data_IF_863229364212
#
_entry.id   IF_863229364212
#
_cell.length_a   1.000
_cell.length_b   1.000
_cell.length_c   1.000
_cell.angle_alpha   90.00
_cell.angle_beta   90.00
_cell.angle_gamma   90.00
#
_symmetry.space_group_name_H-M   'P 1'
#
loop_
_entity.id
_entity.type
_entity.pdbx_description
1 polymer ?
#
# COMPACT_ATOMS: atom_id res chain seq x y z
N UNK A 1 25.54 114.89 6.96
CA UNK A 1 26.69 113.70 5.96
C UNK A 1 25.82 113.37 5.38
N UNK A 2 25.47 113.38 4.12
CA UNK A 2 24.46 113.24 2.67
C UNK A 2 25.61 112.52 1.61
N UNK A 3 24.59 111.37 1.20
CA UNK A 3 24.79 111.19 -0.39
C UNK A 3 26.30 109.30 -0.55
N UNK A 4 26.14 108.90 -1.00
CA UNK A 4 25.46 108.32 -2.66
C UNK A 4 25.64 106.92 -2.69
N UNK A 5 24.67 106.27 -3.17
CA UNK A 5 24.45 105.26 -4.56
C UNK A 5 24.88 104.65 -5.14
N UNK A 6 24.76 103.49 -5.34
CA UNK A 6 24.08 102.53 -6.74
C UNK A 6 24.25 101.31 -6.71
N UNK A 7 23.25 100.75 -7.12
CA UNK A 7 22.17 99.44 -8.48
C UNK A 7 23.20 98.15 -9.05
N UNK A 8 22.51 97.11 -8.86
CA UNK A 8 21.29 96.44 -10.08
C UNK A 8 22.52 95.36 -10.64
N UNK A 9 22.24 94.05 -10.54
CA UNK A 9 21.08 93.88 -11.26
C UNK A 9 20.74 92.23 -10.96
N UNK A 10 19.70 91.54 -11.23
CA UNK A 10 19.52 90.71 -11.07
C UNK A 10 19.61 89.55 -12.32
N UNK A 11 19.52 88.27 -12.40
CA UNK A 11 19.57 87.10 -13.26
C UNK A 11 18.68 86.21 -12.58
N UNK A 12 17.70 85.54 -13.56
CA UNK A 12 16.89 84.96 -12.88
C UNK A 12 17.60 83.19 -13.95
N UNK A 13 17.26 82.12 -13.31
CA UNK A 13 17.13 80.79 -13.97
C UNK A 13 15.85 80.50 -13.51
N UNK A 14 15.00 80.39 -14.69
CA UNK A 14 13.41 79.29 -14.95
C UNK A 14 13.82 78.55 -14.86
N UNK A 15 13.31 77.92 -13.71
CA UNK A 15 13.35 76.04 -12.93
C UNK A 15 12.36 75.69 -14.29
N UNK A 16 12.67 75.12 -15.32
CA UNK A 16 12.07 73.94 -16.04
C UNK A 16 11.51 72.29 -15.78
N UNK A 17 10.66 72.51 -14.73
CA UNK A 17 10.21 71.16 -13.95
C UNK A 17 9.53 70.28 -15.35
N UNK A 18 10.14 69.10 -15.76
CA UNK A 18 9.79 67.78 -16.31
C UNK A 18 9.12 67.12 -15.36
N UNK A 19 8.40 66.14 -15.84
CA UNK A 19 7.65 65.03 -14.98
C UNK A 19 8.66 63.68 -14.96
N UNK A 20 8.81 63.15 -13.79
CA UNK A 20 8.95 61.58 -13.46
C UNK A 20 7.96 61.21 -12.46
N UNK A 21 7.42 60.05 -13.08
CA UNK A 21 5.92 59.14 -12.41
C UNK A 21 5.79 59.30 -11.18
N UNK A 22 4.56 58.82 -10.62
CA UNK A 22 4.32 58.92 -9.15
C UNK A 22 4.87 57.75 -8.63
N UNK A 23 5.77 57.51 -7.95
CA UNK A 23 5.88 56.29 -6.68
C UNK A 23 4.56 55.83 -6.01
N UNK A 24 3.59 56.30 -5.88
CA UNK A 24 2.08 55.87 -4.80
C UNK A 24 1.78 54.39 -5.95
N UNK A 25 1.68 54.98 -6.93
CA UNK A 25 0.66 53.93 -8.15
C UNK A 25 2.03 52.64 -8.17
N UNK A 26 2.75 53.18 -8.76
CA UNK A 26 3.89 51.52 -8.75
C UNK A 26 4.23 50.84 -7.32
N UNK A 27 4.12 51.46 -6.04
CA UNK A 27 3.98 50.58 -5.09
C UNK A 27 2.79 49.43 -4.88
N UNK A 28 1.63 50.19 -5.55
CA UNK A 28 -0.06 49.26 -5.36
C UNK A 28 0.07 48.68 -6.37
N UNK A 29 0.55 48.79 -7.51
CA UNK A 29 0.86 47.87 -8.25
C UNK A 29 1.85 46.51 -8.02
N UNK A 30 2.91 46.98 -7.72
CA UNK A 30 4.08 46.00 -7.28
C UNK A 30 3.09 45.17 -5.80
N UNK A 31 2.69 45.65 -5.15
CA UNK A 31 1.46 44.52 -4.02
C UNK A 31 0.47 43.83 -4.78
N UNK A 32 -0.25 44.52 -5.58
CA UNK A 32 -1.00 43.60 -5.97
C UNK A 32 -0.23 42.41 -6.99
N UNK A 33 0.90 42.47 -7.28
CA UNK A 33 1.29 41.40 -8.00
C UNK A 33 2.26 40.97 -7.31
N UNK A 34 2.43 41.12 -5.93
CA UNK A 34 3.12 40.42 -5.28
C UNK A 34 1.84 39.41 -4.23
N UNK A 35 0.83 39.83 -4.37
CA UNK A 35 -0.72 39.14 -3.90
C UNK A 35 -1.25 37.88 -4.76
N UNK A 36 -1.08 38.01 -6.05
CA UNK A 36 -1.36 37.77 -7.77
C UNK A 36 -0.01 36.62 -7.72
N UNK A 37 1.09 36.53 -7.32
CA UNK A 37 2.04 35.72 -7.57
C UNK A 37 1.71 34.84 -6.53
N UNK A 38 2.20 35.06 -5.15
CA UNK A 38 1.58 34.74 -3.78
C UNK A 38 0.43 33.62 -3.77
N UNK A 39 -0.60 34.06 -4.24
CA UNK A 39 -1.56 33.61 -4.61
C UNK A 39 -1.95 32.21 -5.88
N UNK A 40 -1.13 32.99 -6.77
CA UNK A 40 -0.80 31.91 -7.58
C UNK A 40 -0.17 30.98 -7.58
N UNK A 41 1.57 30.78 -6.85
CA UNK A 41 2.28 30.08 -6.07
C UNK A 41 1.64 28.92 -5.29
N UNK A 42 0.46 29.60 -4.22
CA UNK A 42 -0.34 28.98 -3.83
C UNK A 42 -1.38 27.72 -4.33
N UNK A 43 -1.55 28.25 -5.49
CA UNK A 43 -2.70 27.62 -6.04
C UNK A 43 -1.94 26.73 -6.98
N UNK A 44 -0.83 27.24 -7.41
CA UNK A 44 0.00 26.48 -8.01
C UNK A 44 0.64 25.28 -7.57
N UNK A 45 0.77 25.39 -6.04
CA UNK A 45 1.35 24.23 -5.41
C UNK A 45 0.32 23.54 -4.62
N UNK A 46 -0.90 23.83 -4.89
CA UNK A 46 -1.80 22.71 -4.96
C UNK A 46 -2.46 21.61 -5.75
N UNK A 47 -1.92 22.23 -7.26
CA UNK A 47 -1.93 22.00 -8.63
C UNK A 47 -1.05 20.77 -8.48
N UNK A 48 0.00 20.86 -7.98
CA UNK A 48 1.81 19.97 -7.93
C UNK A 48 1.87 19.13 -6.60
N UNK A 49 0.94 19.45 -6.20
CA UNK A 49 1.58 18.44 -4.91
C UNK A 49 0.41 17.29 -4.99
N UNK A 50 0.20 15.91 -5.65
CA UNK A 50 -0.12 14.70 -5.85
C UNK A 50 0.03 14.25 -4.21
N UNK A 51 -1.18 14.56 -3.32
CA UNK A 51 -0.48 14.17 -1.71
C UNK A 51 -0.76 12.23 -1.88
N UNK A 52 0.28 11.70 -2.24
CA UNK A 52 0.16 10.04 -2.15
C UNK A 52 -0.03 9.34 -1.00
N UNK A 53 -0.57 10.18 0.22
CA UNK A 53 -0.84 9.60 1.46
C UNK A 53 -1.99 10.73 2.05
N UNK A 54 -2.77 9.97 2.92
CA UNK A 54 -3.67 10.93 3.39
C UNK A 54 -3.64 10.31 5.53
N UNK A 55 -3.33 10.87 6.13
CA UNK A 55 -3.37 10.84 6.78
C UNK A 55 -4.80 10.69 7.60
N UNK A 56 -5.13 9.39 8.31
CA UNK A 56 -6.49 9.84 8.93
C UNK A 56 -6.81 9.77 10.02
N UNK A 57 -7.61 10.91 10.51
CA UNK A 57 -7.87 11.06 12.16
C UNK A 57 -8.17 9.83 12.83
N UNK A 58 -7.89 9.08 13.79
CA UNK A 58 -8.20 8.13 14.55
C UNK A 58 -8.94 8.31 16.20
N UNK A 59 -8.92 9.63 16.40
CA UNK A 59 -9.11 9.79 17.53
C UNK A 59 -8.14 9.27 18.88
N UNK A 60 -7.02 8.62 18.64
CA UNK A 60 -6.75 8.04 19.58
C UNK A 60 -5.08 8.26 19.81
N UNK A 61 -4.22 8.38 20.66
CA UNK A 61 -2.76 8.06 20.81
C UNK A 61 -1.81 6.80 20.54
N UNK A 62 -2.76 5.83 20.78
CA UNK A 62 -2.69 4.41 20.78
C UNK A 62 -1.64 3.88 20.16
N UNK A 63 -0.52 3.34 20.16
CA UNK A 63 0.19 2.42 18.94
C UNK A 63 -0.68 1.49 18.34
N UNK A 64 -1.09 1.25 17.18
CA UNK A 64 -1.93 0.73 16.40
C UNK A 64 -1.23 -0.37 15.63
N UNK A 65 -1.50 -1.82 15.87
CA UNK A 65 -0.75 -3.07 15.50
C UNK A 65 -0.78 -3.70 14.72
N UNK A 66 -1.80 -3.73 13.58
CA UNK A 66 -2.86 -4.34 13.14
C UNK A 66 -3.85 -4.01 12.42
N UNK A 67 -3.78 -3.99 10.97
CA UNK A 67 -5.03 -3.16 10.29
C UNK A 67 -5.62 -4.02 8.98
N UNK A 68 -7.04 -4.49 9.08
CA UNK A 68 -7.04 -5.13 7.70
C UNK A 68 -8.64 -4.31 7.32
N UNK A 69 -9.01 -4.54 6.15
CA UNK A 69 -9.79 -4.16 5.50
C UNK A 69 -11.14 -5.95 5.05
N UNK A 70 -12.14 -5.40 5.23
CA UNK A 70 -13.27 -6.25 4.64
C UNK A 70 -13.21 -6.35 3.16
N UNK A 71 -14.05 -4.76 2.92
CA UNK A 71 -13.89 -4.22 1.77
C UNK A 71 -13.45 -2.63 1.50
N UNK A 72 -13.13 -1.60 0.41
CA UNK A 72 -12.99 -0.49 -0.04
C UNK A 72 -13.20 0.39 1.31
N UNK A 73 -14.25 -0.05 1.71
CA UNK A 73 -14.96 0.82 2.46
C UNK A 73 -14.97 0.69 4.45
N UNK A 74 -14.71 -0.85 4.57
CA UNK A 74 -15.01 -1.42 6.39
C UNK A 74 -13.62 -1.63 6.75
N UNK A 75 -13.25 -1.35 7.12
CA UNK A 75 -11.72 -1.50 7.68
C UNK A 75 -11.51 -1.62 9.28
N UNK A 76 -11.17 -2.56 9.83
CA UNK A 76 -10.71 -2.28 11.25
C UNK A 76 -8.97 -2.42 11.59
N UNK A 77 -8.80 -1.80 12.54
CA UNK A 77 -7.45 -1.68 12.94
C UNK A 77 -7.04 -1.57 14.78
N UNK A 78 -6.61 -2.51 15.15
CA UNK A 78 -6.18 -2.90 16.61
C UNK A 78 -5.18 -2.38 16.97
N UNK A 79 -4.84 -2.20 18.43
CA UNK A 79 -3.88 -1.90 19.06
C UNK A 79 -3.33 -2.36 20.59
N UNK A 80 -2.99 -1.40 20.89
CA UNK A 80 -2.30 -1.11 22.67
C UNK A 80 -3.96 -0.59 23.75
N UNK A 81 -3.43 -1.06 24.81
CA UNK A 81 -4.69 -0.59 25.74
C UNK A 81 -6.02 -1.57 24.97
N UNK A 82 -6.43 -2.24 24.51
CA UNK A 82 -7.40 -3.18 24.20
C UNK A 82 -8.28 -2.27 23.12
N UNK A 83 -7.50 -0.94 21.92
CA UNK A 83 -7.73 -0.50 21.45
C UNK A 83 -8.60 -1.07 19.63
N UNK A 84 -9.89 -1.11 19.50
CA UNK A 84 -10.35 -1.66 18.52
C UNK A 84 -10.89 -0.08 17.45
N UNK A 85 -10.46 -0.19 16.47
CA UNK A 85 -11.09 1.06 15.40
C UNK A 85 -11.71 0.56 14.28
N UNK A 86 -12.98 1.32 14.13
CA UNK A 86 -13.54 0.21 12.42
C UNK A 86 -13.93 2.01 11.80
N UNK A 87 -13.97 1.58 10.45
CA UNK A 87 -14.48 2.56 10.07
C UNK A 87 -15.44 1.83 8.45
N UNK A 88 -16.45 3.26 8.48
CA UNK A 88 -17.24 2.41 7.50
C UNK A 88 -17.37 2.92 5.97
N UNK A 89 -16.17 4.32 5.82
CA UNK A 89 -16.27 4.63 4.62
C UNK A 89 -14.47 4.94 4.07
N UNK A 90 -13.37 3.69 4.04
CA UNK A 90 -12.58 3.79 3.66
C UNK A 90 -11.59 4.16 4.52
N UNK A 91 -11.92 4.83 5.28
CA UNK A 91 -11.04 5.38 6.70
C UNK A 91 -11.17 6.83 6.62
N UNK A 92 -11.85 7.44 6.21
CA UNK A 92 -12.33 9.34 6.01
C UNK A 92 -12.78 9.56 8.06
N UNK A 93 -13.62 8.33 8.12
CA UNK A 93 -13.38 8.35 9.69
C UNK A 93 -13.53 7.06 10.19
N UNK A 94 -12.58 6.83 11.67
CA UNK A 94 -12.34 5.60 12.12
C UNK A 94 -13.16 6.24 13.64
N UNK A 95 -14.26 5.35 14.48
CA UNK A 95 -14.65 5.03 15.58
C UNK A 95 -14.44 4.14 16.28
N UNK A 96 -13.96 4.43 17.61
CA UNK A 96 -13.84 3.67 18.91
C UNK A 96 -14.66 2.87 18.99
N UNK A 97 -14.41 1.36 18.79
CA UNK A 97 -15.63 0.16 19.34
C UNK A 97 -15.03 -0.17 20.83
N UNK A 98 -15.85 0.41 21.68
CA UNK A 98 -15.57 0.37 23.06
C UNK A 98 -15.78 -0.98 23.85
N UNK A 99 -14.87 -1.83 23.61
CA UNK A 99 -15.73 -3.50 24.25
C UNK A 99 -15.00 -3.27 26.30
N UNK A 100 -15.71 -3.54 27.00
CA UNK A 100 -15.42 -3.03 28.34
C UNK A 100 -14.73 -3.98 29.10
N UNK A 101 -13.58 -3.46 29.86
CA UNK A 101 -12.55 -3.72 30.86
C UNK A 101 -11.74 -4.84 30.53
N UNK A 102 -11.02 -5.02 28.82
CA UNK A 102 -9.39 -5.41 28.95
C UNK A 102 -8.47 -5.03 29.02
N UNK A 103 -7.46 -5.09 29.80
CA UNK A 103 -5.99 -4.29 29.99
C UNK A 103 -5.37 -4.72 28.62
N UNK A 104 -5.58 -5.69 27.98
CA UNK A 104 -5.11 -5.94 27.21
C UNK A 104 -4.11 -5.28 25.68
N UNK A 105 -3.27 -6.01 25.48
CA UNK A 105 -2.52 -5.37 24.16
C UNK A 105 -3.07 -6.10 23.00
N UNK A 106 -4.37 -5.61 21.89
CA UNK A 106 -4.30 -6.37 20.65
C UNK A 106 -3.37 -6.40 19.54
N UNK A 107 -3.00 -7.75 19.35
CA UNK A 107 -1.71 -8.11 18.72
C UNK A 107 -2.21 -8.10 16.51
N UNK A 108 -3.52 -9.03 16.56
CA UNK A 108 -3.62 -9.15 14.99
C UNK A 108 -4.94 -8.92 14.51
N UNK A 109 -5.00 -8.75 13.62
CA UNK A 109 -6.90 -8.64 13.24
C UNK A 109 -6.92 -9.49 11.71
N UNK A 110 -8.27 -10.05 11.69
CA UNK A 110 -8.56 -10.98 10.89
C UNK A 110 -9.81 -11.34 10.25
N UNK A 111 -10.51 -11.09 9.32
CA UNK A 111 -11.94 -11.58 8.92
C UNK A 111 -11.68 -12.91 8.00
N UNK A 112 -12.80 -13.83 8.35
CA UNK A 112 -12.79 -15.16 7.91
C UNK A 112 -13.99 -14.29 6.37
N UNK A 113 -14.86 -13.85 7.04
CA UNK A 113 -15.73 -13.35 5.82
C UNK A 113 -16.23 -12.40 6.13
N UNK A 114 -16.92 -11.41 5.53
CA UNK A 114 -17.75 -9.99 5.85
C UNK A 114 -18.54 -9.85 6.80
N UNK A 115 -19.12 -11.19 7.25
CA UNK A 115 -19.11 -10.86 9.04
C UNK A 115 -18.40 -10.98 9.71
N UNK A 116 -17.77 -12.27 10.14
CA UNK A 116 -17.20 -12.86 10.80
C UNK A 116 -15.53 -12.37 11.16
N UNK A 117 -14.91 -11.96 12.12
CA UNK A 117 -13.62 -11.67 11.91
C UNK A 117 -12.87 -11.71 13.86
N UNK A 118 -12.15 -11.77 13.74
CA UNK A 118 -11.16 -12.11 15.09
C UNK A 118 -9.74 -11.48 15.60
N UNK A 119 -9.71 -10.92 16.64
CA UNK A 119 -8.50 -10.31 17.13
C UNK A 119 -7.87 -11.17 18.14
N UNK A 120 -6.60 -11.25 17.84
CA UNK A 120 -5.89 -11.51 19.18
C UNK A 120 -5.21 -10.55 20.26
N UNK A 121 -4.86 -11.53 21.16
CA UNK A 121 -4.28 -10.97 22.67
C UNK A 121 -3.12 -11.32 22.88
N UNK A 122 -2.44 -10.66 23.06
CA UNK A 122 -0.84 -10.71 24.31
C UNK A 122 -1.17 -11.69 25.51
N UNK A 123 -3.02 -11.25 25.99
CA UNK A 123 -3.01 -11.94 27.12
C UNK A 123 -3.95 -13.18 27.08
N UNK A 124 -3.58 -13.93 25.62
CA UNK A 124 -4.25 -14.93 24.83
C UNK A 124 -5.97 -15.21 25.12
N UNK A 125 -6.16 -14.04 25.17
CA UNK A 125 -7.41 -13.52 24.75
C UNK A 125 -7.99 -13.95 23.14
N UNK A 126 -9.49 -14.83 22.34
CA UNK A 126 -9.73 -14.53 21.17
C UNK A 126 -11.02 -13.77 21.04
N UNK A 127 -10.53 -12.56 20.76
CA UNK A 127 -12.41 -11.42 20.17
C UNK A 127 -12.75 -11.86 19.27
N UNK A 128 -14.01 -11.86 19.07
CA UNK A 128 -14.86 -12.55 17.80
C UNK A 128 -15.69 -11.37 17.60
N UNK A 129 -16.23 -11.25 16.70
CA UNK A 129 -17.13 -10.33 15.65
C UNK A 129 -18.18 -11.50 14.73
N UNK A 130 -19.73 -11.56 14.93
CA UNK A 130 -20.25 -11.63 13.86
C UNK A 130 -20.74 -10.69 13.03
N UNK A 131 -20.40 -9.51 13.24
CA UNK A 131 -21.44 -8.42 12.34
C UNK A 131 -20.67 -7.10 11.89
N UNK A 132 -19.55 -7.95 11.30
CA UNK A 132 -18.47 -7.12 10.46
C UNK A 132 -17.32 -5.98 11.60
N UNK A 133 -17.58 -6.64 12.66
CA UNK A 133 -16.60 -5.69 13.32
C UNK A 133 -17.43 -4.27 14.51
N UNK A 134 -19.02 -4.36 13.92
CA UNK A 134 -19.42 -3.43 15.21
C UNK A 134 -19.72 -3.63 16.29
N UNK A 135 -19.23 -4.71 16.75
CA UNK A 135 -19.82 -5.40 18.00
C UNK A 135 -18.33 -6.86 17.75
N UNK A 136 -17.83 -6.98 19.25
CA UNK A 136 -17.24 -8.06 19.66
C UNK A 136 -16.98 -8.57 20.83
N UNK A 137 -16.59 -9.95 21.40
CA UNK A 137 -16.79 -10.67 22.05
C UNK A 137 -15.88 -11.33 22.40
N UNK A 138 -15.57 -11.15 23.82
CA UNK A 138 -13.97 -11.66 24.39
C UNK A 138 -14.51 -13.26 24.69
N UNK A 139 -13.35 -14.04 24.57
CA UNK A 139 -13.28 -16.02 25.65
C UNK A 139 -11.66 -15.43 25.68
N UNK A 140 -11.56 -16.22 26.94
CA UNK A 140 -10.48 -16.66 27.89
C UNK A 140 -10.12 -18.24 26.67
N UNK A 141 -9.41 -17.95 25.40
CA UNK A 141 -8.96 -18.96 24.80
C UNK A 141 -8.02 -19.74 24.72
N UNK A 142 -6.69 -19.33 25.00
CA UNK A 142 -5.36 -19.80 25.29
C UNK A 142 -4.74 -19.42 26.18
N UNK A 143 -3.85 -20.42 27.06
CA UNK A 143 -3.25 -19.79 28.38
C UNK A 143 -1.59 -18.85 27.99
N UNK A 144 -1.90 -18.68 26.93
CA UNK A 144 -0.49 -18.56 26.22
C UNK A 144 -0.68 -17.13 25.74
N UNK A 145 -0.20 -16.50 25.02
CA UNK A 145 -0.14 -14.66 24.73
C UNK A 145 -0.44 -15.31 23.00
N UNK A 146 -1.31 -14.61 22.44
CA UNK A 146 -1.38 -15.00 20.85
C UNK A 146 -1.29 -13.92 20.35
N UNK A 147 -0.17 -13.84 19.11
CA UNK A 147 0.27 -12.92 18.12
C UNK A 147 -0.67 -12.46 16.84
N UNK A 148 -0.96 -13.85 16.20
CA UNK A 148 -1.10 -13.52 15.20
C UNK A 148 -2.54 -14.20 14.48
N UNK A 149 -3.28 -13.76 13.84
CA UNK A 149 -4.28 -14.37 13.49
C UNK A 149 -4.41 -14.51 11.67
N UNK A 150 -4.88 -15.30 11.17
CA UNK A 150 -4.57 -15.65 9.97
C UNK A 150 -6.13 -16.65 8.95
N UNK A 151 -6.38 -15.85 8.14
CA UNK A 151 -7.62 -16.60 7.46
C UNK A 151 -7.38 -16.67 6.03
N UNK A 152 -6.91 -18.22 5.09
CA UNK A 152 -6.92 -17.91 3.76
C UNK A 152 -7.96 -18.22 2.95
N UNK A 153 -9.31 -18.63 3.66
CA UNK A 153 -10.56 -18.14 3.16
C UNK A 153 -11.58 -18.45 4.56
N UNK A 154 -13.07 -18.27 3.72
CA UNK A 154 -14.50 -18.44 5.10
C UNK A 154 -14.58 -19.03 6.16
N UNK A 155 -13.50 -20.36 5.84
CA UNK A 155 -13.45 -21.88 6.52
C UNK A 155 -12.28 -21.78 7.12
N UNK A 156 -11.25 -21.64 6.47
CA UNK A 156 -9.76 -22.24 6.64
C UNK A 156 -8.99 -21.13 7.47
N UNK A 157 -8.49 -21.06 8.51
CA UNK A 157 -7.87 -20.38 9.20
C UNK A 157 -6.72 -20.76 10.47
N UNK A 158 -6.19 -19.82 11.51
CA UNK A 158 -4.87 -20.27 11.81
C UNK A 158 -4.77 -19.17 12.97
N UNK A 159 -4.77 -19.42 14.14
CA UNK A 159 -4.55 -18.42 15.66
C UNK A 159 -3.29 -19.08 16.17
N UNK A 160 -2.11 -18.00 16.28
CA UNK A 160 -0.95 -18.67 17.03
C UNK A 160 -0.20 -17.68 17.88
N UNK A 161 0.39 -18.29 18.49
CA UNK A 161 1.24 -17.14 19.34
C UNK A 161 2.62 -18.22 19.97
N UNK A 162 3.03 -17.33 21.41
CA UNK A 162 3.74 -18.10 22.26
C UNK A 162 3.63 -19.59 22.51
N UNK A 163 4.41 -20.28 21.82
CA UNK A 163 4.31 -22.09 22.61
C UNK A 163 2.73 -22.36 21.98
N UNK A 164 1.88 -21.79 21.13
CA UNK A 164 0.53 -22.43 20.34
C UNK A 164 0.63 -22.08 19.29
N UNK A 165 -0.40 -22.96 18.50
CA UNK A 165 -0.86 -23.23 17.10
C UNK A 165 -2.34 -23.53 17.18
N UNK A 166 -3.02 -23.00 16.76
CA UNK A 166 -4.51 -23.71 16.42
C UNK A 166 -5.00 -23.61 14.86
N UNK A 167 -6.06 -24.51 14.82
CA UNK A 167 -6.36 -24.36 13.31
C UNK A 167 -8.13 -24.20 13.32
N UNK A 168 -8.72 -24.10 12.49
CA UNK A 168 -10.04 -23.99 11.95
C UNK A 168 -9.94 -24.28 10.24
N UNK A 169 -11.40 -25.43 10.62
CA UNK A 169 -11.52 -25.55 9.05
C UNK A 169 -13.34 -24.97 8.99
N UNK A 170 -13.84 -24.47 9.85
CA UNK A 170 -15.44 -24.05 10.24
C UNK A 170 -15.41 -22.61 10.17
N UNK A 171 -14.41 -21.49 10.27
CA UNK A 171 -14.68 -19.82 10.56
C UNK A 171 -14.61 -19.49 11.85
N UNK A 172 -13.73 -20.43 12.46
CA UNK A 172 -13.70 -20.01 13.99
C UNK A 172 -14.67 -20.40 14.72
N UNK A 173 -15.96 -21.39 14.33
CA UNK A 173 -16.85 -21.98 15.20
C UNK A 173 -15.87 -23.00 16.17
N UNK A 174 -14.95 -23.53 15.82
CA UNK A 174 -13.69 -24.80 16.50
C UNK A 174 -12.53 -24.63 15.86
N UNK A 175 -11.82 -24.70 16.79
CA UNK A 175 -10.05 -24.55 16.87
C UNK A 175 -9.65 -25.83 17.75
N UNK A 176 -8.56 -26.56 16.24
CA UNK A 176 -7.93 -28.48 16.89
C UNK A 176 -6.59 -27.28 16.67
N UNK A 177 -6.00 -27.61 17.98
CA UNK A 177 -4.13 -28.15 18.39
C UNK A 177 -3.58 -28.17 17.18
N UNK A 178 -2.72 -27.83 16.46
CA UNK A 178 -2.25 -28.36 15.48
C UNK A 178 -0.58 -27.63 15.79
N UNK A 179 0.05 -27.43 16.98
CA UNK A 179 1.15 -27.21 17.67
C UNK A 179 2.26 -28.02 17.33
N UNK A 180 3.41 -28.03 16.87
CA UNK A 180 4.62 -29.18 16.62
C UNK A 180 4.81 -29.68 18.21
N UNK A 181 5.25 -30.59 18.05
CA UNK A 181 6.01 -31.45 19.36
C UNK A 181 6.99 -30.68 19.72
N UNK A 182 7.33 -30.42 20.41
CA UNK A 182 8.55 -29.55 21.46
C UNK A 182 8.43 -28.27 20.98
N UNK A 183 7.27 -27.78 20.15
CA UNK A 183 7.60 -26.30 20.37
C UNK A 183 7.24 -25.34 21.12
N UNK A 184 8.81 -24.42 21.19
CA UNK A 184 8.67 -23.68 22.59
C UNK A 184 9.13 -22.24 21.68
N UNK A 185 8.32 -21.45 20.84
CA UNK A 185 8.93 -19.75 19.85
C UNK A 185 7.20 -19.47 19.87
N UNK A 186 7.74 -17.69 19.78
CA UNK A 186 6.61 -17.26 19.41
C UNK A 186 6.60 -17.39 17.86
N UNK A 187 5.00 -17.34 17.56
CA UNK A 187 4.92 -17.28 16.09
C UNK A 187 4.38 -15.71 15.90
N UNK A 188 4.66 -15.20 14.27
CA UNK A 188 4.71 -13.80 13.60
C UNK A 188 4.07 -13.65 12.60
N UNK A 189 4.07 -15.20 11.66
CA UNK A 189 3.19 -14.80 10.82
C UNK A 189 3.11 -16.28 10.42
N UNK A 190 1.88 -16.52 9.55
CA UNK A 190 1.52 -17.61 8.84
C UNK A 190 0.88 -16.89 7.48
N UNK A 191 1.18 -17.60 6.61
CA UNK A 191 0.51 -17.61 5.64
C UNK A 191 0.41 -18.80 4.45
N UNK A 192 -1.13 -18.90 3.83
CA UNK A 192 -0.94 -20.12 2.67
C UNK A 192 -0.96 -19.58 1.37
N UNK A 193 -0.13 -20.42 0.52
CA UNK A 193 -0.36 -20.07 -1.06
C UNK A 193 -1.70 -20.56 -1.59
N UNK A 194 -2.26 -22.17 -1.06
CA UNK A 194 -3.48 -22.78 -1.45
C UNK A 194 -3.80 -23.65 -0.24
N UNK A 195 -4.76 -24.22 -0.44
CA UNK A 195 -4.99 -25.24 0.68
C UNK A 195 -4.47 -25.76 1.41
N UNK A 196 -3.12 -26.66 0.62
CA UNK A 196 -2.55 -27.51 1.11
C UNK A 196 -0.71 -26.87 1.50
N UNK A 197 -0.52 -26.00 0.88
CA UNK A 197 1.48 -25.21 0.61
C UNK A 197 1.19 -24.27 1.45
N UNK A 198 1.40 -24.02 2.51
CA UNK A 198 2.03 -22.35 3.12
C UNK A 198 3.35 -22.55 4.40
N UNK A 199 3.45 -21.72 4.77
CA UNK A 199 4.64 -21.37 6.12
C UNK A 199 3.84 -20.62 7.48
N UNK A 200 4.48 -20.87 8.54
CA UNK A 200 4.35 -19.54 9.44
C UNK A 200 6.10 -19.70 10.06
N UNK A 201 5.74 -17.95 10.34
CA UNK A 201 7.56 -17.64 10.47
C UNK A 201 7.32 -17.66 12.45
N UNK A 202 8.52 -18.06 12.71
CA UNK A 202 8.80 -17.26 14.41
C UNK A 202 9.64 -16.25 15.02
N UNK A 203 9.62 -15.99 15.96
CA UNK A 203 10.91 -14.80 16.23
C UNK A 203 10.58 -15.28 17.93
N UNK A 204 12.05 -14.59 17.93
CA UNK A 204 12.27 -14.31 19.23
C UNK A 204 13.30 -13.43 19.75
N UNK A 205 13.37 -12.67 20.80
CA UNK A 205 14.36 -11.13 21.06
C UNK A 205 15.64 -11.73 20.90
N UNK A 206 16.06 -11.27 19.66
CA UNK A 206 18.04 -11.40 19.92
C UNK A 206 18.01 -12.72 19.20
N UNK A 207 17.33 -13.92 19.13
CA UNK A 207 17.66 -14.86 18.37
C UNK A 207 17.08 -15.44 17.34
N UNK A 208 17.52 -16.42 16.64
CA UNK A 208 17.30 -16.52 15.58
C UNK A 208 15.69 -16.82 15.34
N UNK A 209 14.41 -16.51 14.46
CA UNK A 209 13.77 -17.14 14.54
C UNK A 209 13.23 -18.38 13.21
N UNK A 210 12.34 -19.31 13.37
CA UNK A 210 12.15 -20.30 12.70
C UNK A 210 11.43 -20.49 11.64
N UNK A 211 11.49 -21.21 10.42
CA UNK A 211 10.43 -20.98 9.39
C UNK A 211 9.98 -22.68 9.24
N UNK A 212 8.44 -23.08 9.40
CA UNK A 212 8.13 -24.05 9.38
C UNK A 212 7.24 -24.38 8.21
N UNK A 213 7.28 -25.19 7.22
CA UNK A 213 6.45 -25.34 6.05
C UNK A 213 5.50 -26.71 6.34
N UNK A 214 4.06 -26.42 5.50
CA UNK A 214 2.97 -27.35 5.43
C UNK A 214 2.70 -27.67 3.81
N UNK A 215 2.57 -28.89 3.57
CA UNK A 215 1.56 -29.46 2.66
C UNK A 215 0.29 -30.21 2.33
N UNK A 216 -0.12 -30.03 3.74
CA UNK A 216 -1.37 -30.81 3.57
C UNK A 216 -1.88 -29.82 4.78
N UNK A 217 -1.93 -28.35 4.48
CA UNK A 217 -3.13 -27.23 4.82
C UNK A 217 -2.96 -27.23 6.53
N UNK A 218 -1.87 -27.29 6.68
CA UNK A 218 -1.39 -27.06 8.42
C UNK A 218 -1.62 -27.97 9.16
N UNK A 219 -2.31 -29.17 8.54
CA UNK A 219 -2.74 -30.56 9.79
C UNK A 219 -1.32 -30.95 10.09
N UNK A 220 -0.23 -30.78 9.74
CA UNK A 220 1.29 -30.73 10.52
C UNK A 220 2.81 -29.61 9.35
N UNK A 221 3.37 -29.33 10.40
CA UNK A 221 4.21 -28.60 10.05
C UNK A 221 5.71 -29.29 10.44
N UNK A 222 6.14 -29.14 9.80
CA UNK A 222 7.89 -29.05 9.52
C UNK A 222 8.77 -27.89 9.27
N UNK A 223 9.92 -27.77 10.76
CA UNK A 223 10.70 -26.74 10.47
C UNK A 223 11.65 -27.18 9.30
N UNK A 224 12.20 -26.06 8.72
CA UNK A 224 13.09 -26.16 8.07
C UNK A 224 14.87 -25.60 8.43
N UNK A 225 15.50 -27.35 8.87
CA UNK A 225 16.35 -26.71 9.57
C UNK A 225 17.60 -26.15 8.68
N UNK A 226 17.67 -26.23 7.33
CA UNK A 226 18.34 -25.73 6.40
C UNK A 226 18.34 -24.12 6.02
N UNK A 227 17.34 -23.29 6.52
CA UNK A 227 16.98 -21.96 6.13
C UNK A 227 17.87 -21.21 5.83
N UNK A 228 18.82 -21.31 7.42
CA UNK A 228 19.74 -20.40 7.11
C UNK A 228 21.39 -20.71 6.43
N UNK A 229 21.36 -21.50 5.85
CA UNK A 229 22.51 -22.38 5.34
C UNK A 229 23.37 -21.83 4.66
N UNK A 230 24.51 -20.95 4.49
CA UNK A 230 25.51 -19.82 3.83
C UNK A 230 25.06 -19.02 4.05
N UNK A 231 23.85 -18.32 5.60
CA UNK A 231 23.52 -16.99 5.65
C UNK A 231 23.96 -16.35 6.78
N UNK A 232 24.88 -15.79 7.04
CA UNK A 232 25.78 -15.05 8.47
C UNK A 232 25.07 -13.86 8.98
N UNK A 233 23.32 -13.19 8.46
CA UNK A 233 23.20 -12.05 9.08
C UNK A 233 21.50 -12.19 10.23
N UNK A 234 21.43 -11.73 10.32
CA UNK A 234 20.51 -11.18 11.42
C UNK A 234 19.52 -12.15 10.94
N UNK A 235 18.99 -12.26 11.98
CA UNK A 235 17.60 -14.04 11.47
C UNK A 235 16.73 -13.77 12.34
N UNK A 236 16.17 -12.38 12.79
CA UNK A 236 14.83 -12.49 13.65
C UNK A 236 13.59 -12.02 12.06
N UNK A 237 12.66 -12.73 11.83
CA UNK A 237 11.94 -12.77 10.69
C UNK A 237 10.67 -11.63 10.92
N UNK A 238 10.17 -11.75 10.34
CA UNK A 238 8.99 -10.55 10.05
C UNK A 238 7.82 -11.15 9.23
N UNK A 239 8.00 -11.28 8.13
CA UNK A 239 7.04 -11.26 6.55
C UNK A 239 7.50 -12.40 5.64
N UNK A 240 6.29 -13.26 4.93
CA UNK A 240 6.59 -14.62 4.37
C UNK A 240 5.35 -14.52 3.42
N UNK A 241 5.67 -13.36 2.11
CA UNK A 241 4.44 -13.59 0.62
C UNK A 241 5.05 -14.88 0.13
N UNK A 242 4.42 -16.01 -0.39
CA UNK A 242 4.70 -16.63 -1.37
C UNK A 242 3.89 -15.96 -2.80
N UNK A 243 4.81 -16.15 -3.46
CA UNK A 243 4.16 -16.41 -5.46
C UNK A 243 3.63 -16.67 -5.60
N UNK A 244 4.27 -18.33 -5.68
CA UNK A 244 3.83 -19.49 -6.29
C UNK A 244 4.32 -20.50 -5.22
N UNK A 245 3.90 -22.09 -5.35
CA UNK A 245 4.44 -23.16 -4.50
C UNK A 245 5.87 -22.66 -4.56
N UNK A 246 6.94 -22.62 -5.72
CA UNK A 246 8.24 -22.79 -6.06
C UNK A 246 8.76 -21.40 -5.35
N UNK A 247 8.12 -20.04 -5.51
CA UNK A 247 8.50 -18.82 -5.07
C UNK A 247 8.09 -18.55 -4.27
N UNK A 248 8.50 -18.05 -2.76
CA UNK A 248 8.20 -17.69 -1.76
C UNK A 248 9.52 -16.49 -0.91
N UNK A 249 9.13 -15.68 -0.48
CA UNK A 249 10.31 -14.69 -0.25
C UNK A 249 9.64 -14.24 1.20
N UNK A 250 10.66 -14.40 2.04
CA UNK A 250 10.52 -14.05 3.25
C UNK A 250 11.95 -12.58 3.82
N UNK A 251 11.01 -11.71 4.48
CA UNK A 251 11.67 -10.33 5.28
C UNK A 251 12.74 -11.48 6.29
N UNK A 252 13.23 -10.76 6.63
CA UNK A 252 14.08 -10.53 7.95
C UNK A 252 15.37 -9.59 8.37
N UNK A 253 15.54 -9.64 9.48
CA UNK A 253 16.60 -8.70 9.84
C UNK A 253 16.73 -8.22 11.58
N UNK A 254 17.28 -7.10 12.08
CA UNK A 254 17.53 -6.42 13.01
C UNK A 254 17.41 -4.79 12.74
N UNK A 255 19.03 -4.53 12.52
CA UNK A 255 19.25 -3.13 11.91
C UNK A 255 19.84 -3.46 10.52
N UNK A 256 20.04 -4.50 10.25
CA UNK A 256 19.99 -4.62 8.76
C UNK A 256 18.86 -5.20 8.21
N UNK A 257 18.58 -5.17 7.01
CA UNK A 257 17.60 -5.19 6.49
C UNK A 257 18.28 -6.81 5.28
N UNK A 258 17.55 -8.11 5.43
CA UNK A 258 17.53 -9.38 4.24
C UNK A 258 16.29 -9.61 3.92
N UNK A 259 16.41 -10.15 2.55
CA UNK A 259 15.60 -11.15 1.87
C UNK A 259 15.85 -12.47 1.78
N UNK A 260 15.30 -13.32 2.06
CA UNK A 260 15.56 -14.44 1.59
C UNK A 260 14.60 -15.21 0.58
N UNK A 261 14.49 -15.98 -0.67
CA UNK A 261 14.20 -16.22 -1.88
C UNK A 261 14.13 -17.82 -2.01
N UNK A 262 13.07 -18.71 -1.62
CA UNK A 262 13.19 -19.73 -2.58
C UNK A 262 12.31 -19.88 -3.62
N UNK A 263 13.10 -20.56 -4.82
CA UNK A 263 12.70 -20.96 -5.84
C UNK A 263 12.09 -22.32 -6.61
N UNK A 264 12.29 -23.45 -5.50
CA UNK A 264 12.29 -24.93 -5.07
C UNK A 264 11.16 -25.17 -4.05
N UNK A 265 10.45 -24.54 -3.54
CA UNK A 265 9.33 -24.62 -2.78
C UNK A 265 9.26 -25.02 -1.10
N UNK A 266 10.82 -24.05 -1.02
CA UNK A 266 11.33 -24.14 0.67
C UNK A 266 12.81 -25.31 0.84
N UNK A 267 12.86 -25.64 -0.14
CA UNK A 267 14.06 -27.21 0.10
C UNK A 267 15.10 -26.52 0.17
N UNK A 268 15.68 -24.94 -0.78
CA UNK A 268 16.91 -24.01 -0.55
C UNK A 268 16.35 -22.53 -0.63
N UNK A 269 17.10 -22.09 -0.04
CA UNK A 269 17.17 -20.52 0.09
C UNK A 269 18.29 -20.05 0.23
N UNK A 270 17.91 -18.87 -0.93
CA UNK A 270 19.10 -17.62 -1.38
C UNK A 270 19.01 -16.41 -0.35
N UNK A 271 19.84 -15.95 0.03
CA UNK A 271 19.99 -14.43 0.52
C UNK A 271 19.77 -13.75 -1.01
N UNK A 272 18.96 -12.90 -1.29
CA UNK A 272 18.62 -12.55 -2.62
C UNK A 272 19.26 -10.81 -2.37
N UNK A 273 19.41 -10.24 -0.93
CA UNK A 273 19.32 -8.49 -1.04
C UNK A 273 21.00 -8.18 -0.37
N UNK A 274 21.85 -7.65 -1.20
CA UNK A 274 22.42 -6.70 -0.74
C UNK A 274 23.00 -5.60 -0.70
N UNK A 275 22.67 -4.98 -0.02
CA UNK A 275 22.86 -3.45 0.18
C UNK A 275 22.16 -2.55 0.18
N UNK A 276 21.46 -1.74 1.17
CA UNK A 276 21.11 -0.18 0.49
C UNK A 276 22.34 0.49 1.03
N UNK A 277 23.27 0.95 -0.45
CA UNK A 277 23.88 1.99 -0.19
C UNK A 277 23.82 3.50 0.28
N UNK A 278 22.42 3.58 -0.20
CA UNK A 278 22.11 5.47 -0.04
C UNK A 278 21.32 5.50 1.38
N UNK A 279 21.14 4.63 2.22
CA UNK A 279 20.42 5.13 3.14
C UNK A 279 21.22 3.95 4.63
N UNK A 280 21.88 5.44 5.80
CA UNK A 280 22.79 4.73 6.57
C UNK A 280 21.99 3.84 7.67
N UNK A 281 20.93 3.63 7.49
CA UNK A 281 20.42 2.72 8.54
C UNK A 281 18.39 1.89 8.00
N UNK A 282 18.24 1.45 6.73
CA UNK A 282 17.47 0.57 7.03
C UNK A 282 17.48 -0.35 7.49
N UNK A 283 16.74 -0.29 8.71
CA UNK A 283 15.97 -1.67 9.64
C UNK A 283 15.09 -2.53 9.00
N UNK A 284 15.22 -3.51 9.47
CA UNK A 284 13.92 -4.45 8.78
C UNK A 284 13.22 -4.31 7.75
N UNK A 285 12.57 -5.06 7.09
CA UNK A 285 11.53 -5.27 6.66
C UNK A 285 10.73 -5.89 7.28
N UNK A 286 9.55 -5.15 6.96
CA UNK A 286 8.46 -5.23 8.48
C UNK A 286 7.15 -6.47 7.41
N UNK A 287 7.15 -5.94 6.15
CA UNK A 287 5.80 -6.03 5.00
C UNK A 287 6.39 -5.82 4.05
N UNK A 288 6.19 -7.03 3.21
CA UNK A 288 6.37 -7.25 1.91
C UNK A 288 4.87 -7.42 0.87
N UNK A 289 5.28 -6.98 -0.45
CA UNK A 289 3.79 -6.97 -0.92
C UNK A 289 4.39 -7.54 -2.56
N UNK A 290 4.30 -9.03 -2.50
CA UNK A 290 4.50 -9.18 -4.26
C UNK A 290 3.48 -9.33 -5.37
N UNK A 291 3.76 -8.23 -6.06
CA UNK A 291 2.74 -7.65 -7.20
C UNK A 291 3.10 -8.80 -8.41
N UNK A 292 4.23 -9.07 -8.28
CA UNK A 292 4.73 -10.24 -9.72
C UNK A 292 6.25 -10.52 -9.45
N UNK A 293 7.06 -12.03 -10.56
CA UNK A 293 8.15 -12.17 -10.60
C UNK A 293 9.13 -10.96 -10.22
N UNK A 294 8.79 -9.76 -10.38
CA UNK A 294 9.36 -8.90 -10.44
C UNK A 294 9.38 -7.59 -9.51
N UNK A 295 8.22 -7.18 -9.36
CA UNK A 295 7.72 -6.05 -8.43
C UNK A 295 7.14 -6.86 -7.02
N UNK A 296 8.53 -5.98 -6.50
CA UNK A 296 7.69 -6.25 -5.17
C UNK A 296 8.25 -5.06 -4.77
N UNK A 297 6.76 -4.66 -3.30
CA UNK A 297 7.58 -3.91 -2.42
C UNK A 297 7.72 -3.85 -1.31
N UNK A 298 8.52 -3.43 -0.47
CA UNK A 298 8.66 -3.90 1.11
C UNK A 298 8.66 -2.66 1.68
N UNK A 299 8.15 -2.58 2.62
CA UNK A 299 7.95 -1.24 4.06
C UNK A 299 8.81 -1.91 5.18
N UNK A 300 9.97 -0.97 5.48
CA UNK A 300 10.54 -1.58 7.02
C UNK A 300 10.00 -0.98 7.77
N UNK A 301 10.18 -1.66 8.95
CA UNK A 301 9.70 -1.28 10.61
C UNK A 301 10.46 -0.29 10.90
N UNK A 302 10.16 0.13 12.49
CA UNK A 302 10.34 1.39 12.81
C UNK A 302 11.81 0.87 13.23
N UNK A 303 12.62 1.57 13.52
CA UNK A 303 14.55 1.78 13.29
C UNK A 303 14.65 2.68 14.63
N UNK A 304 15.56 2.77 15.87
CA UNK A 304 15.77 3.78 16.47
C UNK A 304 16.27 5.15 15.91
N UNK A 305 15.21 5.58 15.70
CA UNK A 305 15.53 7.33 15.10
C UNK A 305 15.79 7.14 13.74
N UNK A 306 15.17 6.22 12.86
CA UNK A 306 15.00 5.82 11.54
C UNK A 306 13.50 6.08 10.90
N UNK A 307 12.69 6.98 10.06
CA UNK A 307 11.69 7.44 9.31
C UNK A 307 11.27 5.60 8.73
N UNK A 308 9.94 5.31 8.49
CA UNK A 308 9.91 3.94 8.02
C UNK A 308 9.81 4.21 6.42
N UNK A 309 9.96 3.33 5.60
CA UNK A 309 9.95 4.04 4.04
C UNK A 309 9.27 2.82 3.19
N UNK A 310 8.73 3.09 2.05
CA UNK A 310 8.34 1.90 0.96
C UNK A 310 9.46 2.09 -0.19
N UNK A 311 9.82 1.13 -0.26
CA UNK A 311 10.54 0.61 -1.36
C UNK A 311 10.64 0.13 -2.19
N UNK A 312 10.54 -0.25 -3.93
CA UNK A 312 9.80 -0.94 -4.60
C UNK A 312 11.13 -2.03 -5.57
N UNK A 313 11.23 -2.84 -5.85
CA UNK A 313 12.41 -3.41 -6.63
C UNK A 313 11.19 -4.32 -7.85
N UNK A 314 12.21 -4.08 -8.83
CA UNK A 314 11.82 -4.63 -10.39
C UNK A 314 12.49 -5.29 -10.74
N UNK A 315 13.21 -6.23 -9.56
CA UNK A 315 13.81 -7.32 -10.12
C UNK A 315 14.05 -8.57 -9.54
N UNK A 316 12.73 -8.91 -9.02
CA UNK A 316 11.88 -9.77 -7.74
C UNK A 316 13.10 -10.34 -6.66
N UNK A 317 13.39 -9.03 -5.89
CA UNK A 317 13.55 -8.71 -5.14
C UNK A 317 15.16 -8.49 -4.72
N UNK A 318 15.93 -8.71 -6.04
CA UNK A 318 17.04 -8.51 -5.86
C UNK A 318 18.03 -7.06 -5.63
N UNK A 319 17.27 -6.12 -5.88
CA UNK A 319 17.62 -5.15 -5.46
C UNK A 319 16.38 -3.84 -5.09
N UNK A 320 16.29 -3.33 -4.60
CA UNK A 320 15.38 -2.22 -4.29
C UNK A 320 15.76 -1.15 -4.53
N UNK A 321 15.30 -0.36 -5.50
CA UNK A 321 16.12 1.27 -6.22
C UNK A 321 15.80 2.37 -5.39
N UNK A 322 16.14 3.14 -4.95
CA UNK A 322 15.80 4.32 -4.17
C UNK A 322 15.29 5.56 -4.82
N UNK A 323 15.12 5.74 -6.52
CA UNK A 323 14.60 7.21 -6.70
C UNK A 323 13.12 7.63 -6.75
N UNK A 324 12.26 6.08 -5.83
CA UNK A 324 11.08 6.57 -5.91
C UNK A 324 10.68 5.98 -4.42
N UNK A 325 11.88 5.68 -3.28
CA UNK A 325 11.50 5.56 -1.45
C UNK A 325 10.31 6.66 -0.63
N UNK A 326 9.59 6.38 -0.51
CA UNK A 326 8.61 6.95 0.15
C UNK A 326 8.37 7.36 1.46
N UNK A 327 8.70 8.11 2.03
CA UNK A 327 8.93 8.04 3.94
C UNK A 327 7.28 8.23 4.28
N UNK A 328 7.02 7.38 4.99
CA UNK A 328 5.84 7.40 5.90
C UNK A 328 6.14 8.27 6.98
N UNK A 329 5.41 8.94 7.23
CA UNK A 329 5.38 9.55 8.43
C UNK A 329 5.24 8.87 9.79
N UNK A 330 6.00 8.42 10.68
CA UNK A 330 6.22 7.60 11.87
C UNK A 330 6.53 6.37 11.64
N UNK A 331 6.37 5.28 12.74
CA UNK A 331 6.55 4.05 13.15
C UNK A 331 5.70 3.17 12.95
N UNK A 332 5.83 2.79 11.63
CA UNK A 332 4.96 1.56 11.22
C UNK A 332 4.89 0.34 11.78
N UNK A 333 3.92 -0.49 11.81
CA UNK A 333 3.76 -1.81 12.40
C UNK A 333 3.39 -2.98 11.07
N UNK A 334 2.08 -2.48 10.52
CA UNK A 334 1.43 -3.43 9.78
C UNK A 334 0.80 -2.36 8.90
N UNK A 335 0.49 -3.63 7.26
CA UNK A 335 0.22 -2.30 6.21
C UNK A 335 -1.16 -3.61 5.67
N UNK A 336 -1.76 -2.91 4.97
CA UNK A 336 -2.94 -3.67 4.19
C UNK A 336 -3.14 -3.14 2.70
N UNK A 337 -3.04 -4.18 2.18
CA UNK A 337 -3.22 -3.89 0.22
C UNK A 337 -3.84 -4.17 -0.20
N UNK A 338 -5.13 -3.19 -1.26
CA UNK A 338 -5.70 -3.90 -1.71
C UNK A 338 -5.00 -3.31 -3.20
N UNK A 339 -5.01 -5.12 -3.48
CA UNK A 339 -3.67 -5.04 -5.30
C UNK A 339 -4.91 -4.80 -6.50
N UNK A 340 -6.22 -4.65 -5.90
CA UNK A 340 -7.12 -4.38 -6.98
C UNK A 340 -6.94 -2.77 -7.31
N UNK A 341 -7.17 -1.93 -6.40
CA UNK A 341 -6.99 -0.69 -6.75
C UNK A 341 -5.64 -0.12 -6.25
N UNK A 342 -4.58 -0.74 -5.90
CA UNK A 342 -3.71 -0.19 -5.88
C UNK A 342 -3.71 1.30 -4.15
N UNK A 343 -4.68 0.66 -3.51
CA UNK A 343 -4.53 1.05 -2.22
C UNK A 343 -3.64 0.70 -1.01
N UNK A 344 -3.54 1.46 -0.34
CA UNK A 344 -2.86 0.32 0.61
C UNK A 344 -2.93 1.46 2.12
N UNK A 345 -3.33 0.90 3.25
CA UNK A 345 -3.20 1.53 4.61
C UNK A 345 -2.25 0.51 5.23
N UNK A 346 -1.48 2.03 5.64
CA UNK A 346 -0.64 1.81 7.09
C UNK A 346 -0.87 1.70 8.59
N UNK A 347 -1.01 1.14 9.42
CA UNK A 347 -0.99 1.54 10.89
C UNK A 347 0.40 1.81 12.02
N UNK A 348 0.58 2.72 12.82
CA UNK A 348 1.48 2.94 13.45
C UNK A 348 1.68 3.49 14.99
N UNK A 349 2.45 3.76 15.10
CA UNK A 349 2.50 4.59 17.05
C UNK A 349 1.67 5.99 16.83
N UNK A 350 1.21 6.60 17.83
CA UNK A 350 0.83 7.45 18.29
C UNK A 350 -0.67 7.75 17.69
N UNK A 351 -1.02 6.34 17.49
CA UNK A 351 -2.98 6.12 16.51
C UNK A 351 -2.72 6.56 15.07
N UNK A 352 -1.50 6.54 14.46
CA UNK A 352 -1.27 7.22 13.30
C UNK A 352 -1.91 5.75 12.14
N UNK A 353 -2.83 5.91 11.32
CA UNK A 353 -3.19 5.72 9.99
C UNK A 353 -2.56 6.60 8.98
N UNK A 354 -2.07 5.90 7.67
CA UNK A 354 -1.64 6.60 6.89
C UNK A 354 -2.48 5.89 5.62
N UNK A 355 -3.43 6.35 4.72
CA UNK A 355 -4.15 5.71 3.46
C UNK A 355 -2.95 6.33 2.34
N UNK A 356 -2.23 5.25 1.13
CA UNK A 356 -1.58 5.50 0.13
C UNK A 356 -3.05 5.47 -1.10
N UNK A 357 -3.03 6.13 -1.72
CA UNK A 357 -4.47 6.12 -2.48
C UNK A 357 -3.34 5.19 -4.22
N UNK A 358 -2.14 4.92 -3.93
CA UNK A 358 -1.71 4.29 -5.46
C UNK A 358 -0.36 4.01 -4.58
N UNK A 359 0.03 2.50 -4.28
CA UNK A 359 1.21 2.44 -4.10
C UNK A 359 2.35 1.84 -5.48
N UNK A 360 2.04 2.21 -6.49
CA UNK A 360 2.50 1.68 -7.71
C UNK A 360 3.38 3.21 -8.19
N UNK A 361 4.69 3.47 -7.51
CA UNK A 361 5.61 4.02 -8.12
C UNK A 361 6.20 4.16 -9.13
N UNK A 362 5.65 5.24 -10.09
CA UNK A 362 5.36 5.47 -12.00
C UNK A 362 4.48 5.51 -12.82
N UNK A 363 3.17 5.15 -12.21
CA UNK A 363 1.76 6.12 -12.55
C UNK A 363 1.39 7.69 -11.76
N UNK A 364 2.26 9.02 -13.11
CA UNK A 364 1.96 9.70 -12.83
C UNK A 364 0.24 9.58 -12.48
N UNK A 365 -0.54 9.93 -11.53
CA UNK A 365 -1.94 10.17 -11.42
C UNK A 365 -1.98 11.72 -12.25
N UNK A 366 -1.39 11.99 -13.43
CA UNK A 366 -2.05 13.66 -13.53
C UNK A 366 -3.53 13.35 -14.47
N UNK A 367 -4.05 13.93 -13.84
CA UNK A 367 -5.08 14.74 -13.85
C UNK A 367 -6.05 13.88 -15.18
N UNK A 368 -6.43 12.92 -15.26
CA UNK A 368 -7.40 12.00 -15.62
C UNK A 368 -8.34 11.53 -15.11
N UNK A 369 -9.75 12.07 -15.33
CA UNK A 369 -11.16 11.23 -14.28
C UNK A 369 -11.35 10.10 -14.79
N UNK A 370 -10.61 9.04 -13.77
CA UNK A 370 -10.54 7.48 -14.63
C UNK A 370 -11.91 7.04 -13.31
N UNK A 371 -13.10 7.55 -14.40
CA UNK A 371 -14.49 7.24 -14.05
C UNK A 371 -14.63 5.52 -14.40
N UNK A 372 -14.57 4.70 -13.38
CA UNK A 372 -14.72 3.32 -13.47
C UNK A 372 -16.01 2.92 -13.22
N UNK A 373 -16.93 1.98 -13.05
CA UNK A 373 -16.48 0.88 -14.68
C UNK A 373 -17.67 0.56 -15.45
N UNK A 374 -18.34 0.12 -15.89
CA UNK A 374 -19.26 -0.57 -17.45
C UNK A 374 -19.21 0.29 -18.49
N UNK A 375 -19.02 0.21 -19.30
CA UNK A 375 -19.18 1.31 -20.43
C UNK A 375 -18.29 -0.07 -21.62
N UNK A 376 -17.86 -1.03 -21.32
CA UNK A 376 -17.38 -1.93 -22.38
C UNK A 376 -16.56 -3.24 -22.09
N UNK A 377 -17.14 -4.06 -22.35
CA UNK A 377 -16.90 -5.61 -22.99
C UNK A 377 -15.41 -5.69 -23.35
N UNK A 378 -14.46 -6.76 -22.81
CA UNK A 378 -13.47 -7.59 -23.63
C UNK A 378 -14.25 -8.76 -23.69
N UNK A 379 -13.92 -8.90 -25.13
CA UNK A 379 -14.45 -10.75 -25.74
C UNK A 379 -13.63 -11.20 -26.60
N UNK A 380 -12.77 -12.41 -26.46
CA UNK A 380 -12.67 -13.30 -25.33
C UNK A 380 -12.30 -13.00 -24.33
N UNK A 381 -12.51 -12.90 -22.99
CA UNK A 381 -11.48 -12.61 -21.80
C UNK A 381 -11.32 -13.75 -20.79
N UNK A 382 -10.98 -14.86 -20.94
CA UNK A 382 -9.41 -14.95 -21.26
C UNK A 382 -9.30 -15.07 -22.59
N UNK A 383 -8.42 -14.57 -23.37
CA UNK A 383 -8.57 -14.09 -24.81
C UNK A 383 -6.94 -15.05 -25.80
N UNK A 384 -7.39 -15.05 -26.82
CA UNK A 384 -5.95 -15.16 -27.49
C UNK A 384 -5.55 -14.37 -28.21
N UNK A 385 -4.86 -14.84 -29.35
CA UNK A 385 -4.09 -13.16 -30.32
C UNK A 385 -5.29 -12.43 -31.07
N UNK A 386 -6.46 -12.77 -30.30
CA UNK A 386 -7.42 -11.23 -30.62
C UNK A 386 -8.35 -11.34 -29.45
N UNK A 387 -8.50 -9.67 -29.66
CA UNK A 387 -9.13 -9.44 -28.91
C UNK A 387 -10.12 -8.30 -29.25
N UNK A 388 -11.72 -8.63 -28.58
CA UNK A 388 -12.90 -7.56 -29.37
C UNK A 388 -12.68 -6.67 -28.15
N UNK A 389 -13.09 -5.23 -28.06
CA UNK A 389 -13.92 -4.30 -27.55
C UNK A 389 -15.63 -3.68 -27.76
N UNK A 390 -16.15 -4.42 -27.09
CA UNK A 390 -17.82 -4.09 -27.59
C UNK A 390 -17.94 -3.31 -26.59
N UNK A 391 -18.98 -2.06 -27.05
CA UNK A 391 -19.35 -1.17 -26.22
C UNK A 391 -20.73 -1.31 -25.65
N UNK A 392 -20.79 -1.33 -24.54
CA UNK A 392 -22.23 -1.61 -23.61
C UNK A 392 -23.36 -0.60 -24.42
N UNK A 393 -24.31 -1.41 -24.22
CA UNK A 393 -26.02 -1.14 -25.70
C UNK A 393 -26.03 -0.01 -25.13
N UNK A 394 -26.10 1.14 -24.49
CA UNK A 394 -26.73 2.23 -24.30
C UNK A 394 -25.41 3.81 -24.88
N UNK A 395 -24.45 3.38 -25.25
CA UNK A 395 -23.13 4.10 -25.83
C UNK A 395 -23.31 4.77 -27.63
N UNK A 396 -23.51 5.70 -27.84
CA UNK A 396 -23.32 6.31 -29.18
C UNK A 396 -22.68 6.96 -29.27
N UNK A 397 -20.92 5.82 -29.20
CA UNK A 397 -19.54 6.85 -29.69
C UNK A 397 -19.43 6.03 -31.30
N UNK A 398 -20.38 5.76 -32.01
CA UNK A 398 -20.36 5.59 -33.33
C UNK A 398 -19.84 5.60 -34.13
N UNK A 399 -19.34 7.00 -34.64
CA UNK A 399 -19.11 8.22 -35.44
C UNK A 399 -17.62 9.24 -35.17
N UNK A 400 -17.48 8.95 -33.48
CA UNK A 400 -16.13 9.83 -33.36
C UNK A 400 -14.78 9.36 -33.21
N UNK A 401 -14.59 8.43 -33.85
CA UNK A 401 -13.39 8.02 -33.24
C UNK A 401 -12.54 7.56 -32.14
N UNK A 402 -11.37 6.99 -31.54
CA UNK A 402 -10.63 7.16 -30.22
C UNK A 402 -9.40 6.00 -30.19
N UNK A 403 -8.80 6.01 -29.35
CA UNK A 403 -7.83 5.18 -29.14
C UNK A 403 -7.51 4.20 -28.23
N UNK A 404 -7.11 3.27 -28.19
CA UNK A 404 -6.83 1.99 -27.85
C UNK A 404 -5.42 1.96 -26.85
N UNK A 405 -5.36 1.75 -26.00
CA UNK A 405 -4.19 1.72 -25.17
C UNK A 405 -3.68 0.67 -24.13
N UNK A 406 -2.67 -0.31 -24.56
CA UNK A 406 -2.06 -1.71 -23.92
C UNK A 406 -1.35 -1.44 -22.88
N UNK A 407 -1.56 -1.41 -21.87
CA UNK A 407 -0.28 -1.47 -20.73
C UNK A 407 0.18 -2.59 -19.86
N UNK A 408 1.29 -3.23 -19.89
CA UNK A 408 1.60 -5.04 -19.09
C UNK A 408 1.44 -4.26 -17.92
N UNK A 409 1.43 -5.21 -16.84
CA UNK A 409 1.78 -5.35 -15.15
C UNK A 409 2.37 -4.32 -14.67
N UNK A 410 3.73 -4.17 -15.64
CA UNK A 410 4.26 -2.71 -14.80
C UNK A 410 3.60 -1.36 -15.00
N UNK A 411 2.97 -1.69 -16.24
CA UNK A 411 2.62 -0.21 -16.42
C UNK A 411 3.44 0.44 -17.48
N UNK A 412 3.75 -0.14 -18.63
CA UNK A 412 4.52 0.35 -19.93
C UNK A 412 3.64 -0.32 -20.81
N UNK A 413 3.73 1.00 -21.17
CA UNK A 413 2.70 0.83 -23.37
C UNK A 413 3.20 -0.59 -23.93
N UNK A 414 2.61 -1.70 -23.99
CA UNK A 414 3.20 -2.00 -24.87
C UNK A 414 2.13 -2.32 -26.12
N UNK A 415 0.90 -2.03 -26.54
CA UNK A 415 0.39 -2.02 -27.49
C UNK A 415 -0.41 -0.54 -28.05
N UNK A 416 -0.78 0.01 -29.52
CA UNK A 416 -1.75 0.77 -29.59
C UNK A 416 -2.34 0.61 -30.73
N UNK A 417 -3.89 0.86 -30.81
CA UNK A 417 -4.70 0.95 -31.79
C UNK A 417 -5.77 1.66 -31.57
N UNK A 418 -6.13 2.51 -32.94
CA UNK A 418 -7.01 3.27 -33.26
C UNK A 418 -8.83 2.53 -33.30
N UNK A 419 -9.69 3.58 -32.47
CA UNK A 419 -10.97 2.84 -33.13
C UNK A 419 -11.41 3.51 -33.99
N UNK A 420 -11.97 2.24 -34.85
CA UNK A 420 -12.43 2.96 -36.31
C UNK A 420 -14.00 1.97 -36.41
N UNK A 421 -14.73 0.97 -35.74
CA UNK A 421 -15.82 0.54 -36.16
C UNK A 421 -16.27 -0.04 -34.45
N UNK A 422 -17.82 -0.58 -34.62
CA UNK A 422 -18.14 -1.43 -33.52
C UNK A 422 -17.36 -2.61 -32.91
N UNK A 423 -16.42 -3.24 -33.80
CA UNK A 423 -16.06 -4.39 -33.33
C UNK A 423 -14.72 -3.88 -33.47
N UNK A 424 -14.19 -3.70 -32.62
CA UNK A 424 -12.58 -2.77 -32.29
C UNK A 424 -11.40 -4.64 -32.18
N UNK A 425 -11.68 -5.17 -33.03
CA UNK A 425 -10.74 -6.68 -32.76
C UNK A 425 -9.23 -5.98 -33.20
N UNK A 426 -8.76 -6.43 -31.85
CA UNK A 426 -7.38 -6.08 -31.68
C UNK A 426 -6.15 -7.17 -31.89
N UNK A 427 -5.39 -7.61 -32.58
CA UNK A 427 -4.33 -8.20 -33.18
C UNK A 427 -3.73 -8.12 -31.50
N UNK A 428 -3.33 -8.79 -30.87
CA UNK A 428 -2.30 -8.94 -29.81
C UNK A 428 -1.56 -10.33 -29.92
N UNK A 429 -1.21 -11.14 -31.14
CA UNK A 429 -0.46 -11.81 -31.14
C UNK A 429 1.15 -12.06 -30.86
N UNK A 430 1.77 -10.58 -30.89
CA UNK A 430 3.47 -10.20 -30.45
C UNK A 430 3.08 -9.82 -29.09
N UNK A 431 2.05 -9.89 -28.40
CA UNK A 431 2.15 -9.80 -26.92
C UNK A 431 2.09 -11.33 -26.06
N UNK A 432 3.53 -11.35 -25.09
CA UNK A 432 3.37 -12.43 -24.62
C UNK A 432 2.31 -13.24 -23.60
N UNK A 433 1.97 -14.23 -23.36
CA UNK A 433 1.15 -14.37 -22.58
C UNK A 433 1.14 -14.01 -20.77
N UNK A 434 0.47 -12.77 -20.48
CA UNK A 434 0.50 -12.17 -19.10
C UNK A 434 -1.10 -11.63 -19.17
N UNK A 435 -1.21 -11.04 -17.95
CA UNK A 435 -1.91 -10.15 -17.65
C UNK A 435 -1.81 -9.14 -18.17
N UNK A 436 -2.76 -8.09 -18.86
CA UNK A 436 -2.90 -6.50 -19.36
C UNK A 436 -3.72 -6.07 -18.81
N UNK A 437 -3.68 -4.29 -18.96
CA UNK A 437 -4.55 -3.45 -18.56
C UNK A 437 -4.77 -2.96 -19.65
N UNK A 438 -6.40 -2.52 -20.33
CA UNK A 438 -6.70 -1.62 -21.75
C UNK A 438 -7.45 -0.54 -21.47
N UNK A 439 -6.67 0.68 -21.77
CA UNK A 439 -7.65 2.34 -21.79
C UNK A 439 -7.70 2.33 -22.47
N UNK A 440 -9.01 2.81 -22.62
CA UNK A 440 -9.84 2.98 -23.82
C UNK A 440 -10.21 4.68 -24.06
N UNK A 441 -9.79 5.33 -24.82
CA UNK A 441 -10.39 6.78 -25.19
C UNK A 441 -11.34 7.06 -26.50
N UNK A 442 -12.61 7.18 -25.76
CA UNK A 442 -13.09 7.90 -26.87
C UNK A 442 -13.15 9.09 -27.02
N UNK A 443 -13.15 9.95 -28.38
CA UNK A 443 -13.23 11.19 -28.43
C UNK A 443 -14.28 11.63 -28.48
N UNK A 444 -14.93 12.73 -27.30
CA UNK A 444 -16.18 12.85 -27.31
C UNK A 444 -16.47 14.62 -28.32
N UNK A 445 -17.35 14.65 -28.56
CA UNK A 445 -17.94 16.18 -29.10
C UNK A 445 -17.89 17.27 -28.40
N UNK A 446 -18.30 16.97 -26.95
CA UNK A 446 -18.42 18.20 -25.88
C UNK A 446 -16.79 18.01 -25.12
N UNK A 447 -15.77 17.86 -26.11
CA UNK A 447 -15.05 18.15 -25.21
C UNK A 447 -14.14 18.00 -23.95
N UNK A 448 -14.20 16.72 -23.78
CA UNK A 448 -13.71 16.32 -22.34
C UNK A 448 -13.80 14.58 -22.94
N UNK A 449 -12.60 14.43 -22.91
CA UNK A 449 -11.79 13.03 -23.03
C UNK A 449 -11.97 11.90 -22.04
N UNK A 450 -13.11 10.86 -21.77
CA UNK A 450 -13.07 9.87 -20.97
C UNK A 450 -12.15 8.80 -21.74
N UNK A 451 -11.81 8.61 -20.38
CA UNK A 451 -10.77 7.04 -20.23
C UNK A 451 -11.50 6.02 -19.31
N UNK A 452 -11.26 5.16 -20.01
CA UNK A 452 -12.01 3.44 -19.26
C UNK A 452 -11.15 2.71 -19.42
N UNK A 453 -11.29 1.76 -18.80
CA UNK A 453 -9.66 1.05 -17.62
C UNK A 453 -10.48 -0.86 -17.25
N UNK A 454 -9.72 -1.63 -17.85
CA UNK A 454 -10.52 -2.90 -17.76
C UNK A 454 -9.15 -3.94 -18.14
N UNK A 455 -9.40 -4.73 -17.05
CA UNK A 455 -8.07 -6.06 -17.02
C UNK A 455 -8.40 -7.14 -18.18
N UNK A 456 -7.52 -7.64 -18.86
CA UNK A 456 -7.90 -9.19 -19.85
C UNK A 456 -6.84 -9.85 -19.28
N UNK A 457 -7.00 -11.28 -19.76
CA UNK A 457 -5.84 -12.23 -19.79
C UNK A 457 -5.57 -13.00 -21.02
N UNK A 458 -4.54 -12.30 -21.90
CA UNK A 458 -3.87 -13.64 -22.86
C UNK A 458 -3.42 -14.69 -22.60
N UNK A 459 -3.57 -15.95 -23.23
CA UNK A 459 -3.59 -17.12 -23.31
C UNK A 459 -3.22 -18.03 -24.19
N UNK A 460 -2.64 -17.50 -25.07
CA UNK A 460 -2.02 -18.20 -26.67
C UNK A 460 -1.32 -17.38 -26.74
#
# INVERSE_FOLDING_TARGET
>A
MQQHERNGYRLEFAKVTGNLFPEKQTFTYMKKIIFTLIFFCVNVSKIFSINYFEFQSTGTTNTLKSITFINQNTGVCVGNFSTILHTSNGGTNWVNIDISNSAAHYTSVAFANATTGFITSDSGHLIKTTNGGLNWTISNFSPNPLRYIYFFNSSLGFVGGANTLYKTTNGGENWINVTPPGFSEIIVKIVLYDNDFGFFLTREYLNPGSVFKTTNGGTNWQKLENFYSGYTGEKALFDCVPLNRDTVYIALGYYQTGIMRTTNGGTNWQHIYNQFNVYTYPGSFYELVVLDRNNIIAMNGPTDGAPCYLVKSTNGGFNFTHPSAIRLAGYMYDGFFFRNTYAAYFCGESGIIIKLNSFITNVSSQTENIINKDKFTISPNPGGDFISILPDENSDYSESGGEIIIYDLSGKQVHNAKINNFQNVINISHLPKSVYFIKVKYNNINSVNEYYIKKFVKIF
#
